data_IF_001382578146
#
_entry.id   IF_001382578146
#
_cell.length_a   1.000
_cell.length_b   1.000
_cell.length_c   1.000
_cell.angle_alpha   90.00
_cell.angle_beta   90.00
_cell.angle_gamma   90.00
#
_symmetry.space_group_name_H-M   'P 1'
#
loop_
_entity.id
_entity.type
_entity.pdbx_description
1 polymer ?
#
# COMPACT_ATOMS: atom_id res chain seq x y z
N UNK A 1 3.53 4.39 -22.80
CA UNK A 1 2.63 4.27 -21.40
C UNK A 1 3.45 3.60 -20.56
N UNK A 2 3.12 3.95 -19.12
CA UNK A 2 4.20 3.95 -18.24
C UNK A 2 3.83 2.70 -17.50
N UNK A 3 2.35 1.79 -17.66
CA UNK A 3 2.45 0.42 -17.36
C UNK A 3 2.71 -0.48 -18.64
N UNK A 4 2.49 -1.73 -18.14
CA UNK A 4 2.75 -2.79 -19.21
C UNK A 4 1.27 -2.98 -19.60
N UNK A 5 0.86 -4.21 -20.60
CA UNK A 5 -0.38 -4.23 -21.16
C UNK A 5 -0.86 -5.16 -20.16
N UNK A 6 -2.12 -5.05 -19.62
CA UNK A 6 -3.54 -5.06 -18.73
C UNK A 6 -4.11 -4.81 -18.79
N UNK A 7 -5.07 -4.90 -17.97
CA UNK A 7 -6.73 -4.39 -17.36
C UNK A 7 -6.25 -3.36 -16.15
N UNK A 8 -5.90 -1.96 -16.39
CA UNK A 8 -5.89 -0.73 -15.82
C UNK A 8 -7.55 -0.35 -14.64
N UNK A 9 -8.32 -0.27 -15.47
CA UNK A 9 -9.65 -0.14 -14.87
C UNK A 9 -10.67 -1.04 -14.58
N UNK A 10 -10.93 -1.88 -14.16
CA UNK A 10 -11.97 -2.88 -13.73
C UNK A 10 -13.07 -2.31 -12.79
N UNK A 11 -14.35 -2.44 -12.85
CA UNK A 11 -15.47 -1.92 -12.22
C UNK A 11 -16.46 -3.45 -12.59
N UNK A 12 -17.05 -3.26 -10.73
CA UNK A 12 -17.98 -4.43 -10.33
C UNK A 12 -19.14 -4.13 -10.01
N UNK A 13 -19.81 -4.57 -10.23
CA UNK A 13 -21.61 -4.05 -9.99
C UNK A 13 -22.28 -4.54 -8.93
N UNK A 14 -23.46 -4.40 -8.56
CA UNK A 14 -24.08 -5.01 -7.10
C UNK A 14 -24.17 -6.73 -7.51
N UNK A 15 -24.16 -6.78 -8.92
CA UNK A 15 -24.38 -8.69 -8.92
C UNK A 15 -23.00 -9.51 -8.81
N UNK A 16 -21.87 -8.71 -9.05
CA UNK A 16 -20.94 -9.14 -9.16
C UNK A 16 -20.40 -9.28 -10.63
N UNK A 17 -21.12 -8.60 -11.71
CA UNK A 17 -20.11 -8.68 -12.96
C UNK A 17 -19.33 -7.75 -13.17
N UNK A 18 -18.42 -7.96 -13.59
CA UNK A 18 -16.75 -7.25 -13.47
C UNK A 18 -17.06 -6.77 -15.04
N UNK A 19 -16.61 -5.56 -14.99
CA UNK A 19 -16.14 -4.69 -16.68
C UNK A 19 -15.07 -4.65 -16.51
N UNK A 20 -14.51 -4.61 -17.58
CA UNK A 20 -13.15 -4.09 -17.96
C UNK A 20 -13.16 -2.75 -18.95
N UNK A 21 -13.29 -1.46 -18.30
CA UNK A 21 -13.10 -0.28 -18.36
C UNK A 21 -11.55 0.38 -19.40
N UNK A 22 -10.67 -0.01 -18.75
CA UNK A 22 -10.10 0.71 -19.48
C UNK A 22 -8.74 -0.34 -19.40
N UNK A 23 -8.09 -0.67 -20.55
CA UNK A 23 -6.64 -1.34 -20.77
C UNK A 23 -5.12 -0.68 -21.52
N UNK A 24 -4.16 -1.10 -20.95
CA UNK A 24 -3.02 -0.85 -21.45
C UNK A 24 -2.75 -1.73 -22.39
N UNK A 25 -1.51 -0.95 -22.97
CA UNK A 25 -1.12 -1.74 -24.40
C UNK A 25 0.21 -1.88 -24.01
N UNK A 26 1.49 -3.07 -24.82
CA UNK A 26 2.26 -3.63 -24.24
C UNK A 26 3.55 -1.92 -24.97
N UNK A 27 4.11 -1.46 -24.34
CA UNK A 27 4.26 -0.10 -25.00
C UNK A 27 5.41 0.97 -23.52
N UNK A 28 5.64 -0.28 -22.35
CA UNK A 28 6.00 0.76 -21.38
C UNK A 28 7.00 1.14 -21.16
N UNK A 29 7.45 2.36 -20.50
CA UNK A 29 8.74 3.37 -20.28
C UNK A 29 9.83 2.48 -19.14
N UNK A 30 10.89 1.88 -19.58
CA UNK A 30 12.02 1.15 -18.57
C UNK A 30 12.14 2.24 -17.70
N UNK A 31 11.17 3.08 -16.49
CA UNK A 31 11.82 4.09 -15.86
C UNK A 31 11.63 3.64 -14.28
N UNK A 32 12.19 3.61 -13.59
CA UNK A 32 11.45 3.53 -11.98
C UNK A 32 10.25 4.55 -11.54
N UNK A 33 9.50 4.05 -10.61
CA UNK A 33 8.56 5.38 -10.82
C UNK A 33 8.24 4.68 -9.12
N UNK A 34 8.14 6.12 -8.25
CA UNK A 34 7.76 6.21 -6.67
C UNK A 34 6.65 7.34 -6.88
N UNK A 35 5.25 6.78 -6.40
CA UNK A 35 4.13 7.63 -6.16
C UNK A 35 3.81 8.30 -4.64
N UNK A 36 3.46 9.41 -4.53
CA UNK A 36 3.28 9.62 -3.16
C UNK A 36 1.49 9.87 -3.00
N UNK A 37 1.73 9.29 -2.02
CA UNK A 37 -0.01 9.23 -1.85
C UNK A 37 -0.36 9.13 -0.36
N UNK A 38 -1.27 10.09 0.47
CA UNK A 38 -1.93 10.15 1.40
C UNK A 38 -3.87 9.73 1.48
N UNK A 39 -3.93 10.39 3.16
CA UNK A 39 -5.78 9.78 3.09
C UNK A 39 -5.79 11.10 2.19
N UNK A 40 -5.82 11.79 1.75
CA UNK A 40 -6.29 12.74 0.22
C UNK A 40 -6.30 12.38 -0.94
N UNK A 41 -5.71 11.15 -0.74
CA UNK A 41 -5.66 10.95 -2.64
C UNK A 41 -6.91 9.75 -3.08
N UNK A 42 -7.67 9.97 -3.78
CA UNK A 42 -8.98 9.70 -4.01
C UNK A 42 -9.34 9.20 -5.45
N UNK A 43 -10.35 7.99 -5.83
CA UNK A 43 -10.95 8.11 -6.98
C UNK A 43 -9.55 7.98 -7.76
N UNK A 44 -9.35 8.27 -9.17
CA UNK A 44 -8.52 7.96 -10.08
C UNK A 44 -7.04 7.67 -10.00
N UNK A 45 -6.95 8.76 -8.67
CA UNK A 45 -5.61 8.48 -7.89
C UNK A 45 -5.09 7.44 -7.56
N UNK A 46 -6.18 6.42 -6.69
CA UNK A 46 -6.24 5.59 -6.07
C UNK A 46 -5.79 4.04 -7.02
N UNK A 47 -6.52 4.31 -8.03
CA UNK A 47 -6.74 3.29 -9.50
C UNK A 47 -4.85 3.34 -9.62
N UNK A 48 -4.75 4.61 -10.02
CA UNK A 48 -3.05 4.55 -10.41
C UNK A 48 -2.46 4.14 -9.51
N UNK A 49 -2.45 4.37 -8.31
CA UNK A 49 -1.69 3.89 -7.30
C UNK A 49 -1.65 2.50 -6.95
N UNK A 50 -2.77 1.53 -7.18
CA UNK A 50 -3.18 0.34 -7.26
C UNK A 50 -2.15 -0.40 -8.51
N UNK A 51 -2.68 0.54 -10.01
CA UNK A 51 -2.10 -0.10 -11.16
C UNK A 51 -0.43 -0.33 -10.61
N UNK A 52 0.55 0.84 -10.41
CA UNK A 52 2.09 1.38 -9.94
C UNK A 52 2.23 -0.02 -9.28
N UNK A 53 1.62 -0.24 -8.08
CA UNK A 53 2.17 -1.30 -7.69
C UNK A 53 1.72 -2.70 -7.69
N UNK A 54 0.51 -3.06 -8.26
CA UNK A 54 0.47 -4.27 -8.44
C UNK A 54 0.98 -4.68 -9.88
N UNK A 55 1.12 -3.81 -11.01
CA UNK A 55 1.92 -4.32 -11.80
C UNK A 55 3.77 -4.21 -11.57
N UNK A 56 3.55 -4.07 -10.65
CA UNK A 56 5.29 -3.92 -9.94
C UNK A 56 6.12 -2.66 -10.49
N UNK A 57 5.48 -2.03 -10.76
CA UNK A 57 6.47 -1.12 -11.74
C UNK A 57 6.66 0.29 -11.06
N UNK A 58 6.38 0.27 -9.73
CA UNK A 58 7.05 1.06 -8.96
C UNK A 58 6.73 0.90 -7.40
N UNK A 59 6.96 1.69 -6.22
CA UNK A 59 6.16 1.50 -5.11
C UNK A 59 5.33 3.19 -4.97
N UNK A 60 4.20 2.58 -4.17
CA UNK A 60 3.93 3.62 -3.24
C UNK A 60 3.88 4.19 -2.04
N UNK A 61 4.48 5.53 -1.49
CA UNK A 61 5.40 5.69 -0.58
C UNK A 61 3.91 6.89 0.27
N UNK A 62 4.22 6.92 1.69
CA UNK A 62 3.14 7.90 2.46
C UNK A 62 2.31 6.94 2.94
N UNK A 63 1.01 7.31 3.13
CA UNK A 63 -0.15 6.77 3.77
C UNK A 63 -0.99 6.58 3.21
N UNK A 64 -2.33 5.41 3.42
CA UNK A 64 -3.11 5.03 2.73
C UNK A 64 -4.19 5.91 2.01
N UNK A 65 -4.51 5.33 1.12
CA UNK A 65 -5.68 6.23 0.58
C UNK A 65 -6.81 6.36 0.97
N UNK A 66 -7.35 7.41 0.42
CA UNK A 66 -9.04 7.62 1.07
C UNK A 66 -9.84 6.51 1.04
N UNK A 67 -9.84 5.61 -0.06
CA UNK A 67 -10.67 4.27 -0.15
C UNK A 67 -12.57 4.72 -0.75
N UNK A 68 -11.85 5.73 -1.92
CA UNK A 68 -13.08 6.50 -2.49
C UNK A 68 -13.04 5.42 -3.86
N UNK A 69 -13.10 4.31 -3.84
CA UNK A 69 -13.46 3.29 -5.12
C UNK A 69 -14.78 3.17 -5.64
N UNK A 70 -15.73 3.92 -5.76
CA UNK A 70 -17.01 4.06 -6.21
C UNK A 70 -17.08 4.60 -7.77
N UNK A 71 -17.74 3.38 -8.72
CA UNK A 71 -18.25 4.61 -9.81
C UNK A 71 -19.57 5.22 -9.62
N UNK A 72 -19.63 6.03 -9.63
CA UNK A 72 -20.94 7.17 -9.84
C UNK A 72 -21.21 7.47 -11.15
N UNK A 73 -22.78 7.58 -11.25
CA UNK A 73 -23.47 8.05 -12.54
C UNK A 73 -24.20 8.84 -12.07
N UNK A 74 -24.17 10.11 -12.69
CA UNK A 74 -25.70 11.32 -12.96
C UNK A 74 -26.37 11.00 -13.79
N UNK A 75 -27.81 10.49 -13.30
CA UNK A 75 -28.96 9.75 -13.80
C UNK A 75 -30.06 11.20 -13.55
N UNK A 76 -30.38 12.10 -14.98
CA UNK A 76 -31.53 13.29 -15.32
C UNK A 76 -32.38 12.65 -15.09
N UNK A 77 -33.15 13.59 -14.12
CA UNK A 77 -34.34 13.74 -14.21
C UNK A 77 -35.51 14.31 -15.09
N UNK A 78 -36.94 13.69 -15.23
CA UNK A 78 -38.09 14.51 -15.71
C UNK A 78 -37.81 16.01 -15.63
N UNK A 79 -37.93 16.44 -14.12
CA UNK A 79 -37.90 17.85 -14.37
C UNK A 79 -36.80 18.97 -14.45
N UNK A 80 -36.03 18.07 -14.95
CA UNK A 80 -34.31 19.26 -15.14
C UNK A 80 -33.47 18.45 -14.33
N UNK A 81 -33.77 18.15 -12.83
CA UNK A 81 -32.72 18.03 -11.58
C UNK A 81 -32.16 16.96 -12.30
N UNK A 82 -31.25 16.43 -11.23
CA UNK A 82 -30.26 15.00 -11.32
C UNK A 82 -29.79 14.30 -10.28
N UNK A 83 -29.66 13.04 -10.29
CA UNK A 83 -29.26 12.12 -9.18
C UNK A 83 -27.81 11.96 -9.10
N UNK A 84 -27.03 11.46 -8.27
CA UNK A 84 -26.06 10.76 -8.57
C UNK A 84 -25.67 9.55 -8.02
N UNK A 85 -25.66 8.59 -8.40
CA UNK A 85 -25.76 7.13 -7.56
C UNK A 85 -24.35 6.62 -7.90
N UNK A 86 -24.11 5.43 -6.93
CA UNK A 86 -22.70 4.81 -6.63
C UNK A 86 -23.45 3.74 -7.37
N UNK A 87 -22.77 3.23 -8.68
CA UNK A 87 -23.57 2.16 -9.74
C UNK A 87 -22.33 0.72 -9.61
N UNK A 88 -21.31 1.15 -9.50
CA UNK A 88 -20.19 0.13 -8.94
C UNK A 88 -19.21 0.18 -8.63
N UNK A 89 -18.41 -0.87 -8.09
CA UNK A 89 -16.93 -0.30 -7.17
C UNK A 89 -15.62 -0.64 -8.16
N UNK A 90 -14.69 0.01 -7.85
CA UNK A 90 -13.72 -0.21 -8.73
C UNK A 90 -13.01 -1.12 -8.17
N UNK A 91 -12.23 -1.92 -8.71
CA UNK A 91 -11.10 -3.27 -8.48
C UNK A 91 -9.68 -2.69 -8.56
N UNK A 92 -8.96 -3.08 -7.99
CA UNK A 92 -7.17 -2.92 -8.28
C UNK A 92 -7.42 -4.00 -9.84
N UNK A 93 -6.20 -3.89 -10.23
CA UNK A 93 -5.52 -5.20 -11.31
C UNK A 93 -6.05 -6.40 -10.71
N UNK A 94 -5.84 -6.75 -9.28
CA UNK A 94 -5.45 -8.43 -9.01
C UNK A 94 -6.99 -8.26 -8.31
N UNK A 95 -8.15 -7.63 -8.75
CA UNK A 95 -9.86 -7.67 -8.42
C UNK A 95 -10.10 -7.57 -6.88
N UNK A 96 -8.85 -6.90 -6.43
CA UNK A 96 -9.75 -6.20 -4.96
C UNK A 96 -10.15 -4.89 -4.73
N UNK A 97 -11.90 -4.99 -4.16
CA UNK A 97 -11.87 -4.13 -4.10
C UNK A 97 -11.32 -3.05 -2.85
N UNK A 98 -11.06 -1.82 -3.73
CA UNK A 98 -10.71 -0.79 -2.21
C UNK A 98 -11.67 0.34 -1.61
N UNK A 99 -12.85 0.53 -1.92
CA UNK A 99 -13.91 1.37 -1.83
C UNK A 99 -13.76 1.12 -0.26
N UNK A 100 -13.76 2.06 0.57
CA UNK A 100 -13.79 2.18 2.25
C UNK A 100 -12.59 1.87 3.03
N UNK A 101 -11.28 1.30 2.26
CA UNK A 101 -9.83 1.01 2.51
C UNK A 101 -8.65 1.14 2.01
N UNK A 102 -9.42 1.78 0.99
CA UNK A 102 -7.71 2.78 0.21
C UNK A 102 -6.99 1.65 -0.16
N UNK A 103 -5.83 2.42 -0.75
CA UNK A 103 -4.41 1.35 -1.45
C UNK A 103 -3.43 2.08 -0.20
N UNK A 104 -2.83 0.63 0.30
CA UNK A 104 -1.85 0.84 1.16
C UNK A 104 -0.39 1.56 0.78
N UNK A 105 0.02 2.52 1.64
CA UNK A 105 1.50 2.35 0.98
C UNK A 105 2.48 1.49 1.05
N UNK A 106 3.25 1.04 0.28
CA UNK A 106 4.51 0.24 0.36
C UNK A 106 5.43 0.70 1.58
N UNK A 107 5.51 1.87 1.34
CA UNK A 107 6.50 2.63 2.34
C UNK A 107 5.33 3.67 3.08
N UNK A 108 5.80 3.57 4.29
CA UNK A 108 5.24 4.52 5.22
C UNK A 108 6.36 5.53 5.57
N UNK A 109 5.15 6.50 5.40
CA UNK A 109 6.21 8.22 5.53
C UNK A 109 5.09 9.07 5.64
N UNK A 110 5.18 9.96 7.15
CA UNK A 110 3.68 10.63 7.64
C UNK A 110 4.63 12.18 7.27
N UNK A 111 3.87 13.50 7.51
CA UNK A 111 3.94 14.60 7.64
C UNK A 111 3.25 14.88 8.70
N UNK A 112 3.71 15.73 9.68
CA UNK A 112 2.70 15.95 10.72
C UNK A 112 1.93 17.62 10.13
N UNK A 113 0.52 17.80 11.03
CA UNK A 113 -0.28 18.91 10.73
C UNK A 113 0.92 19.99 10.03
N UNK A 114 1.46 20.56 10.51
CA UNK A 114 2.33 21.84 10.33
C UNK A 114 3.26 21.91 9.16
N UNK A 115 3.39 20.16 9.14
CA UNK A 115 4.09 20.43 7.30
C UNK A 115 3.26 20.04 6.30
N UNK A 116 2.08 19.59 6.47
CA UNK A 116 0.84 19.58 5.54
C UNK A 116 0.48 20.42 5.18
N UNK A 117 0.23 21.67 6.35
CA UNK A 117 0.14 22.83 5.81
C UNK A 117 0.87 23.80 4.79
N UNK A 118 2.26 23.90 5.10
CA UNK A 118 2.87 24.28 4.77
C UNK A 118 3.69 23.49 2.99
N UNK A 119 3.30 22.13 2.88
CA UNK A 119 3.11 21.67 1.67
C UNK A 119 2.12 22.31 0.95
N UNK A 120 0.79 22.64 1.32
CA UNK A 120 -0.46 23.06 0.93
C UNK A 120 -0.10 24.38 0.07
N UNK A 121 0.99 25.29 1.14
CA UNK A 121 1.33 26.74 0.80
C UNK A 121 2.49 26.83 -0.27
N UNK A 122 3.02 25.44 -0.45
CA UNK A 122 4.21 25.26 -1.29
C UNK A 122 5.62 25.57 -0.52
N UNK A 123 5.05 26.08 0.76
CA UNK A 123 6.77 26.26 1.52
C UNK A 123 7.03 25.39 2.21
N UNK A 124 7.12 24.50 2.43
CA UNK A 124 7.74 23.05 2.70
C UNK A 124 8.71 22.58 1.83
N UNK A 125 9.95 23.05 2.44
CA UNK A 125 11.50 22.49 2.20
C UNK A 125 11.52 21.11 1.53
N UNK A 126 11.56 20.73 0.39
CA UNK A 126 12.16 19.16 -0.09
C UNK A 126 12.78 18.17 0.71
N UNK A 127 13.81 19.24 1.86
CA UNK A 127 14.67 18.44 2.64
C UNK A 127 14.05 17.87 3.93
N UNK A 128 12.86 18.42 4.19
CA UNK A 128 11.93 18.44 5.42
C UNK A 128 10.60 17.60 4.87
N UNK A 129 10.35 17.36 4.21
CA UNK A 129 9.29 16.67 3.05
C UNK A 129 9.74 15.01 3.52
N UNK A 130 9.52 14.44 4.06
CA UNK A 130 9.76 12.79 4.61
C UNK A 130 9.19 12.19 3.61
N UNK A 131 8.02 12.43 2.65
CA UNK A 131 7.56 11.51 2.12
C UNK A 131 8.32 11.78 0.41
N UNK A 132 8.57 12.51 0.44
CA UNK A 132 9.52 12.96 -0.97
C UNK A 132 10.99 12.38 -0.44
N UNK A 133 11.43 12.45 0.40
CA UNK A 133 12.92 11.84 1.00
C UNK A 133 12.53 10.34 0.69
N UNK A 134 11.66 9.54 0.97
CA UNK A 134 11.78 8.51 0.95
C UNK A 134 11.35 7.78 -0.37
N UNK A 135 10.51 8.69 -0.97
CA UNK A 135 10.06 8.49 -2.58
C UNK A 135 11.59 8.61 -3.39
N UNK A 136 12.12 9.27 -3.07
CA UNK A 136 13.38 9.56 -3.36
C UNK A 136 14.40 8.29 -3.08
N UNK A 137 14.43 7.78 -2.08
CA UNK A 137 15.27 6.50 -1.46
C UNK A 137 14.96 5.42 -2.56
N UNK A 138 13.40 5.47 -2.48
CA UNK A 138 13.14 3.90 -3.49
C UNK A 138 13.42 4.12 -4.48
N UNK A 139 13.19 5.65 -5.33
CA UNK A 139 13.75 5.38 -6.99
C UNK A 139 15.01 5.12 -6.92
N UNK A 140 16.15 5.23 -5.40
CA UNK A 140 17.57 5.16 -5.90
C UNK A 140 17.47 3.66 -5.63
N UNK A 141 17.14 2.66 -4.75
CA UNK A 141 17.30 1.82 -4.36
C UNK A 141 16.83 0.86 -5.83
N UNK A 142 16.27 1.59 -6.59
CA UNK A 142 15.30 0.88 -7.90
C UNK A 142 16.61 0.79 -9.12
N UNK A 143 17.17 1.78 -8.79
CA UNK A 143 18.76 1.76 -9.87
C UNK A 143 18.34 3.12 -10.40
N UNK A 144 17.55 3.92 -9.84
CA UNK A 144 17.46 5.25 -10.64
C UNK A 144 19.11 5.91 -10.14
N UNK A 145 19.06 6.49 -11.19
CA UNK A 145 20.37 7.64 -11.49
C UNK A 145 19.82 9.03 -10.47
N UNK A 146 19.92 9.73 -9.34
CA UNK A 146 19.99 10.96 -8.98
C UNK A 146 20.92 12.05 -9.66
N UNK A 147 20.29 12.66 -10.42
CA UNK A 147 20.71 14.04 -10.93
C UNK A 147 21.47 14.79 -9.58
N UNK A 148 21.62 15.18 -9.21
CA UNK A 148 22.05 15.99 -7.78
C UNK A 148 21.13 17.48 -8.06
N UNK A 149 20.41 17.20 -7.15
CA UNK A 149 18.75 18.61 -7.11
C UNK A 149 19.71 19.58 -5.74
N UNK A 150 20.10 20.65 -6.91
CA UNK A 150 20.68 21.81 -5.99
C UNK A 150 19.90 22.20 -4.27
N UNK A 151 20.55 21.44 -3.47
CA UNK A 151 20.01 21.96 -2.39
C UNK A 151 19.99 20.71 -1.52
N UNK A 152 19.98 19.69 -2.11
CA UNK A 152 20.14 18.33 -1.38
C UNK A 152 21.36 17.95 -1.17
N UNK A 153 22.11 18.20 0.25
CA UNK A 153 23.52 17.62 1.00
C UNK A 153 22.99 16.01 0.65
N UNK A 154 23.99 15.55 0.12
CA UNK A 154 23.91 14.21 0.14
C UNK A 154 24.35 13.26 1.72
N UNK A 155 23.51 12.86 1.95
CA UNK A 155 23.69 12.10 3.18
C UNK A 155 23.96 10.74 3.08
N UNK A 156 25.62 10.64 2.78
CA UNK A 156 26.61 9.54 2.25
C UNK A 156 26.44 9.31 4.62
N UNK A 157 25.37 8.20 4.47
CA UNK A 157 25.69 8.07 6.04
C UNK A 157 26.13 6.72 5.97
N UNK A 158 26.78 6.02 5.75
CA UNK A 158 27.62 4.31 6.34
C UNK A 158 27.17 4.52 7.14
N UNK A 159 26.04 3.72 7.77
CA UNK A 159 25.61 3.07 9.10
C UNK A 159 25.60 1.64 8.68
N UNK A 160 27.05 0.96 9.01
CA UNK A 160 27.69 -0.27 9.11
C UNK A 160 26.54 -0.72 10.24
N UNK A 161 25.80 -1.82 10.25
CA UNK A 161 25.05 -2.47 10.89
C UNK A 161 26.17 -2.90 11.70
N UNK A 162 25.98 -3.17 13.11
CA UNK A 162 27.26 -3.84 13.89
C UNK A 162 26.66 -5.47 13.77
N UNK A 163 27.33 -6.01 13.43
CA UNK A 163 27.78 -7.52 13.53
C UNK A 163 28.47 -8.08 14.91
N UNK A 164 26.96 -8.42 15.89
CA UNK A 164 27.26 -9.44 16.70
C UNK A 164 27.85 -10.50 16.58
N UNK A 165 29.00 -10.25 16.97
CA UNK A 165 30.40 -11.84 17.22
C UNK A 165 30.07 -12.10 18.52
N UNK A 166 28.70 -13.03 18.77
CA UNK A 166 29.23 -14.23 19.53
C UNK A 166 29.59 -15.30 19.47
N UNK A 167 30.71 -14.93 19.91
CA UNK A 167 32.03 -16.15 20.58
C UNK A 167 31.77 -16.52 21.74
N UNK A 168 31.29 -17.85 21.97
CA UNK A 168 30.96 -18.39 22.95
C UNK A 168 32.49 -18.89 24.47
N UNK A 169 32.07 -19.54 25.22
CA UNK A 169 32.41 -20.41 25.80
C UNK A 169 32.13 -20.96 27.36
N UNK A 170 31.91 -22.36 26.99
CA UNK A 170 31.88 -23.18 27.66
C UNK A 170 32.36 -23.46 29.13
N UNK A 171 31.85 -24.22 30.21
CA UNK A 171 31.87 -24.78 31.14
C UNK A 171 30.82 -24.55 32.06
N UNK A 172 30.33 -26.08 32.50
CA UNK A 172 30.20 -26.89 33.70
C UNK A 172 29.07 -26.92 34.58
N UNK A 173 28.67 -28.40 34.34
CA UNK A 173 28.12 -29.49 35.54
C UNK A 173 27.03 -28.58 36.24
N UNK A 174 26.28 -29.44 36.82
CA UNK A 174 25.79 -30.83 37.02
C UNK A 174 24.57 -30.70 37.60
N UNK A 175 23.85 -31.89 37.50
CA UNK A 175 23.28 -32.90 38.31
C UNK A 175 21.65 -32.71 38.43
N UNK A 176 20.90 -33.59 38.15
CA UNK A 176 19.70 -34.52 39.02
C UNK A 176 18.43 -33.82 38.92
N UNK A 177 17.31 -34.49 38.23
CA UNK A 177 16.62 -35.78 39.32
C UNK A 177 15.36 -34.73 39.94
N UNK A 178 14.33 -35.05 39.67
CA UNK A 178 12.99 -36.69 39.54
C UNK A 178 11.61 -36.46 38.98
N UNK A 179 11.47 -37.02 38.45
CA UNK A 179 9.82 -37.86 38.74
C UNK A 179 9.00 -36.96 38.68
N UNK A 180 7.88 -36.33 37.86
CA UNK A 180 6.95 -37.82 38.09
C UNK A 180 5.40 -37.55 37.75
N UNK A 181 4.88 -37.85 37.26
CA UNK A 181 3.37 -38.18 36.81
C UNK A 181 2.33 -37.52 36.11
N UNK A 182 2.03 -38.27 35.07
CA UNK A 182 0.85 -38.65 34.55
C UNK A 182 0.22 -38.84 35.37
N UNK A 183 -1.33 -39.29 35.70
CA UNK A 183 -1.90 -40.21 34.76
C UNK A 183 -3.53 -39.12 34.43
N UNK A 184 -4.41 -39.31 33.32
CA UNK A 184 -5.32 -39.82 32.98
C UNK A 184 -7.04 -39.65 33.24
N UNK A 185 -7.69 -39.39 32.32
CA UNK A 185 -8.55 -40.13 31.55
C UNK A 185 -10.14 -39.13 32.30
N UNK A 186 -11.00 -39.04 32.06
CA UNK A 186 -12.13 -39.99 31.28
C UNK A 186 -13.37 -38.44 30.97
N UNK A 187 -14.12 -38.53 30.38
CA UNK A 187 -14.93 -39.51 28.97
C UNK A 187 -16.61 -38.59 29.73
N UNK A 188 -16.76 -39.06 28.19
CA UNK A 188 -18.28 -39.23 28.01
C UNK A 188 -19.52 -37.71 27.55
N UNK A 189 -19.42 -38.14 26.47
CA UNK A 189 -20.79 -38.56 25.61
C UNK A 189 -22.03 -37.92 25.93
N UNK A 190 -22.88 -37.11 25.39
CA UNK A 190 -24.57 -38.00 24.56
C UNK A 190 -25.14 -36.57 24.24
N UNK A 191 -25.00 -36.22 23.26
CA UNK A 191 -26.26 -36.65 22.17
C UNK A 191 -27.58 -36.07 22.45
N UNK A 192 -28.52 -35.90 21.14
CA UNK A 192 -29.78 -36.06 21.11
C UNK A 192 -30.07 -34.11 21.09
N UNK A 193 -30.96 -33.68 19.80
CA UNK A 193 -32.17 -34.39 19.18
C UNK A 193 -33.08 -32.45 19.11
N UNK A 194 -33.13 -32.53 18.09
CA UNK A 194 -34.59 -31.58 17.57
C UNK A 194 -34.93 -30.77 18.35
N UNK A 195 -35.76 -29.88 17.16
CA UNK A 195 -36.56 -29.08 17.25
C UNK A 195 -37.06 -27.88 16.07
#
# INVERSE_FOLDING_TARGET
TLLPAGNLVTTQDKNGQTTVEYTSKSNEIALPISVIANETTFGAAEIFAADIKEFKKGLVVGQPTAGYGTKDEVIPLSDGSAITLSVANYLTPGGTVFNGVGIAADISATLTEEQMDLLARDELAHTDDAQLQAAVSALVRQGAAVAEIPGTQSAQGTDAIPEEAGEGSATGEDAASSEGTQPTEEGSTSSSTAG
#
